data_IF_917849333062
#
_entry.id   IF_917849333062
#
_cell.length_a   1.000
_cell.length_b   1.000
_cell.length_c   1.000
_cell.angle_alpha   90.00
_cell.angle_beta   90.00
_cell.angle_gamma   90.00
#
_symmetry.space_group_name_H-M   'P 1'
#
loop_
_entity.id
_entity.type
_entity.pdbx_description
1 polymer ?
#
# COMPACT_ATOMS: atom_id res chain seq x y z
N UNK A 1 -6.85 -5.45 -9.57
CA UNK A 1 -7.86 -6.66 -9.16
C UNK A 1 -8.94 -7.72 -8.95
N UNK A 2 -9.03 -7.98 -10.52
CA UNK A 2 -9.83 -9.19 -11.32
C UNK A 2 -9.76 -10.49 -10.64
N UNK A 3 -8.48 -11.03 -10.20
CA UNK A 3 -8.16 -12.08 -9.16
C UNK A 3 -8.52 -12.32 -7.75
N UNK A 4 -8.77 -10.82 -7.21
CA UNK A 4 -9.23 -10.89 -6.00
C UNK A 4 -10.99 -11.13 -5.75
N UNK A 5 -11.59 -9.84 -6.99
CA UNK A 5 -12.79 -9.98 -7.01
C UNK A 5 -13.54 -11.51 -7.30
N UNK A 6 -12.42 -11.94 -8.18
CA UNK A 6 -12.76 -13.51 -8.62
C UNK A 6 -12.47 -14.64 -8.21
N UNK A 7 -12.01 -14.49 -6.92
CA UNK A 7 -11.38 -15.71 -6.04
C UNK A 7 -10.37 -16.75 -6.98
N UNK A 8 -9.88 -16.60 -7.65
CA UNK A 8 -9.00 -16.62 -8.96
C UNK A 8 -7.16 -16.67 -7.83
N UNK A 9 -6.57 -18.01 -8.12
CA UNK A 9 -5.33 -18.38 -7.68
C UNK A 9 -4.56 -17.13 -8.46
N UNK A 10 -4.04 -15.96 -7.61
CA UNK A 10 -2.87 -14.82 -7.94
C UNK A 10 -1.62 -15.78 -8.24
N UNK A 11 -1.35 -16.52 -7.72
CA UNK A 11 0.14 -17.11 -7.40
C UNK A 11 0.22 -17.73 -9.27
N UNK A 12 -0.64 -18.14 -10.05
CA UNK A 12 -0.95 -18.58 -11.38
C UNK A 12 -0.67 -17.32 -12.43
N UNK A 13 -0.64 -16.19 -11.95
CA UNK A 13 -0.31 -15.22 -12.82
C UNK A 13 0.61 -14.23 -12.57
N UNK A 14 2.08 -14.60 -14.00
CA UNK A 14 2.93 -13.86 -13.45
C UNK A 14 3.03 -12.52 -13.44
N UNK A 15 1.85 -11.84 -13.62
CA UNK A 15 2.03 -10.30 -13.71
C UNK A 15 1.83 -9.97 -12.32
N UNK A 16 1.21 -10.98 -11.33
CA UNK A 16 0.67 -10.09 -10.00
C UNK A 16 1.55 -11.45 -9.02
N UNK A 17 1.73 -12.23 -9.53
CA UNK A 17 2.33 -13.58 -8.54
C UNK A 17 3.25 -13.07 -7.10
N UNK A 18 4.09 -12.15 -7.66
CA UNK A 18 4.79 -11.14 -6.53
C UNK A 18 4.07 -10.65 -5.00
N UNK A 19 3.22 -10.47 -5.31
CA UNK A 19 1.90 -9.44 -4.79
C UNK A 19 0.54 -11.07 -3.61
N UNK A 20 0.73 -12.20 -4.10
CA UNK A 20 0.32 -13.00 -3.70
C UNK A 20 0.59 -13.32 -1.85
N UNK A 21 1.32 -13.23 -1.38
CA UNK A 21 1.60 -13.13 0.11
C UNK A 21 0.91 -11.74 0.65
N UNK A 22 1.60 -10.78 0.29
CA UNK A 22 0.49 -9.80 0.40
C UNK A 22 -0.68 -9.69 0.56
N UNK A 23 -0.98 -9.98 -0.48
CA UNK A 23 -2.72 -9.92 -0.40
C UNK A 23 -3.15 -11.15 0.52
N UNK A 24 -3.05 -12.33 0.89
CA UNK A 24 -3.42 -12.98 1.53
C UNK A 24 -2.94 -12.30 2.98
N UNK A 25 -2.17 -11.65 3.42
CA UNK A 25 -2.36 -11.00 4.81
C UNK A 25 -3.51 -9.63 4.75
N UNK A 26 -3.87 -9.47 4.30
CA UNK A 26 -5.03 -8.48 4.62
C UNK A 26 -6.48 -8.88 3.84
N UNK A 27 -6.09 -9.78 2.96
CA UNK A 27 -7.84 -10.17 2.97
C UNK A 27 -9.24 -10.60 4.09
N UNK A 28 -8.15 -11.39 4.77
CA UNK A 28 -9.10 -12.31 6.47
C UNK A 28 -9.41 -10.37 6.86
N UNK A 29 -8.77 -9.61 6.72
CA UNK A 29 -9.01 -8.46 7.42
C UNK A 29 -10.55 -7.50 7.10
N UNK A 30 -11.11 -7.79 6.06
CA UNK A 30 -12.09 -7.18 5.41
C UNK A 30 -13.88 -8.09 5.27
N UNK A 31 -14.39 -8.04 5.86
CA UNK A 31 -15.56 -9.47 6.06
C UNK A 31 -16.21 -9.10 4.58
N UNK A 32 -16.45 -8.05 3.74
CA UNK A 32 -16.73 -7.74 2.40
C UNK A 32 -15.56 -7.29 1.36
N UNK A 33 -15.51 -7.96 0.06
CA UNK A 33 -14.57 -7.33 -0.48
C UNK A 33 -15.51 -7.15 -2.09
N UNK A 34 -16.12 -6.21 -2.39
CA UNK A 34 -16.46 -5.96 -3.71
C UNK A 34 -16.15 -4.92 -5.10
N UNK A 35 -16.48 -4.89 -6.07
CA UNK A 35 -16.14 -3.97 -7.23
C UNK A 35 -16.18 -2.55 -6.26
N UNK A 36 -17.39 -2.22 -5.73
CA UNK A 36 -17.09 -0.98 -5.39
C UNK A 36 -15.87 -0.79 -3.93
N UNK A 37 -15.67 -1.75 -3.24
CA UNK A 37 -15.02 -0.94 -2.20
C UNK A 37 -13.28 -2.01 -2.43
N UNK A 38 -13.35 -2.36 -3.30
CA UNK A 38 -11.85 -2.98 -3.49
C UNK A 38 -10.51 -1.75 -3.73
N UNK A 39 -11.24 -1.12 -4.54
CA UNK A 39 -10.45 0.24 -4.97
C UNK A 39 -9.98 0.89 -3.70
N UNK A 40 -10.35 1.35 -2.81
CA UNK A 40 -10.37 2.48 -1.13
C UNK A 40 -9.40 0.92 -0.42
N UNK A 41 -9.89 -0.41 -0.37
CA UNK A 41 -9.21 -1.37 0.21
C UNK A 41 -7.87 -1.35 -0.21
N UNK A 42 -6.99 -1.04 -1.36
CA UNK A 42 -6.11 -1.47 -2.32
C UNK A 42 -5.43 -0.22 -1.79
N UNK A 43 -6.04 0.92 -1.96
CA UNK A 43 -5.08 2.34 -1.51
C UNK A 43 -5.07 2.37 -0.22
N UNK A 44 -5.25 1.92 1.16
CA UNK A 44 -5.25 1.50 2.19
C UNK A 44 -4.39 0.74 2.51
N UNK A 45 -4.01 -0.43 2.49
CA UNK A 45 -3.35 -1.36 2.59
C UNK A 45 -2.29 -0.62 1.65
N UNK A 46 -1.91 -0.38 0.40
CA UNK A 46 -1.23 0.14 -0.14
C UNK A 46 -0.20 1.39 0.64
N UNK A 47 -0.91 2.22 1.08
CA UNK A 47 -0.43 3.21 2.20
C UNK A 47 0.40 2.83 3.20
N UNK A 48 -0.14 1.63 3.91
CA UNK A 48 0.26 1.23 4.98
C UNK A 48 1.55 0.74 5.05
N UNK A 49 1.74 0.31 3.36
CA UNK A 49 3.22 -0.33 3.00
C UNK A 49 4.00 0.60 2.96
N UNK A 50 3.91 1.78 2.51
CA UNK A 50 4.43 2.88 1.96
C UNK A 50 4.80 3.46 3.30
N UNK A 51 4.11 3.59 4.15
CA UNK A 51 4.11 4.28 5.33
C UNK A 51 5.32 3.55 6.61
N UNK A 52 5.42 2.14 6.33
CA UNK A 52 6.88 1.44 6.56
C UNK A 52 7.87 1.60 6.24
N UNK A 53 7.77 2.07 4.48
CA UNK A 53 8.83 2.66 4.01
C UNK A 53 9.34 3.71 4.42
N UNK A 54 8.96 4.66 4.65
CA UNK A 54 8.80 6.32 4.80
C UNK A 54 9.65 6.17 5.91
N UNK A 55 9.22 5.19 7.03
CA UNK A 55 9.64 5.04 8.37
C UNK A 55 10.74 4.48 8.85
N UNK A 56 11.32 3.64 8.00
CA UNK A 56 12.44 3.11 7.82
C UNK A 56 13.58 3.81 7.58
N UNK A 57 12.83 4.84 5.94
CA UNK A 57 14.23 5.20 5.58
C UNK A 57 14.28 6.46 5.99
N UNK A 58 13.65 6.99 7.35
CA UNK A 58 13.84 7.51 8.64
C UNK A 58 12.91 9.53 8.47
N UNK A 59 12.08 9.22 7.12
CA UNK A 59 11.69 10.32 6.80
C UNK A 59 10.85 11.17 8.18
N UNK A 60 10.19 10.10 8.82
CA UNK A 60 9.77 10.45 9.93
C UNK A 60 10.59 11.04 11.57
N UNK A 61 12.40 10.77 11.30
CA UNK A 61 13.04 11.08 12.25
C UNK A 61 12.31 12.68 12.81
N UNK A 62 12.25 12.58 14.30
CA UNK A 62 12.25 13.82 14.73
C UNK A 62 13.44 14.58 15.46
N UNK A 63 14.49 14.40 14.19
CA UNK A 63 15.85 15.75 14.20
C UNK A 63 15.32 16.44 13.21
N UNK A 64 16.57 17.56 12.85
CA UNK A 64 16.23 19.08 12.54
C UNK A 64 16.34 18.52 10.54
N UNK A 65 17.01 17.43 10.47
CA UNK A 65 17.34 16.87 9.30
C UNK A 65 15.91 16.12 9.01
N UNK A 66 15.53 15.05 9.95
CA UNK A 66 14.36 14.18 9.29
C UNK A 66 12.50 15.47 9.07
N UNK A 67 12.98 16.74 10.14
CA UNK A 67 11.54 17.62 9.46
C UNK A 67 11.86 17.94 8.54
N UNK A 68 13.46 18.37 8.10
CA UNK A 68 13.58 19.24 6.62
C UNK A 68 13.15 18.35 5.50
N UNK A 69 13.34 17.06 5.61
CA UNK A 69 12.97 16.17 4.78
C UNK A 69 11.74 15.83 4.50
N UNK A 70 10.85 15.37 5.18
CA UNK A 70 9.29 15.10 5.72
C UNK A 70 8.83 16.48 5.04
N UNK A 71 9.30 17.26 4.66
CA UNK A 71 8.85 19.07 4.11
C UNK A 71 8.81 19.18 3.06
N UNK A 72 10.21 18.28 2.69
CA UNK A 72 10.49 18.21 1.36
C UNK A 72 9.87 17.32 0.22
N UNK A 73 9.12 16.30 0.81
CA UNK A 73 8.63 15.06 0.47
C UNK A 73 6.78 15.58 0.26
N UNK A 74 6.64 16.12 1.21
CA UNK A 74 4.85 17.09 1.32
C UNK A 74 4.84 18.02 0.08
N UNK A 75 5.84 18.64 0.08
CA UNK A 75 6.27 19.59 -0.86
C UNK A 75 5.92 18.93 -2.25
N UNK A 76 6.95 18.29 -2.60
CA UNK A 76 7.10 17.13 -3.68
C UNK A 76 5.45 16.37 -4.03
N UNK A 77 4.60 16.10 -3.28
CA UNK A 77 3.69 15.25 -3.34
C UNK A 77 2.66 16.21 -3.27
N UNK A 78 2.45 17.40 -2.96
CA UNK A 78 1.04 18.55 -3.66
C UNK A 78 1.37 19.42 -4.61
N UNK A 79 2.88 19.55 -5.17
CA UNK A 79 2.87 19.76 -6.38
C UNK A 79 2.08 19.00 -7.44
N UNK A 80 1.29 20.03 -7.91
CA UNK A 80 -0.45 19.76 -8.68
C UNK A 80 0.53 20.54 -10.65
#
# INVERSE_FOLDING_TARGET
CGHILNGTDIRRDDRVKSHADWVERFLHKYDIINAENIGGILCQEIGMVFLGVLEDAGVYKCTPDGRAAFLRFIDYVNKV
#
